data_IF_455729106946
#
_entry.id   IF_455729106946
#
_cell.length_a   1.000
_cell.length_b   1.000
_cell.length_c   1.000
_cell.angle_alpha   90.00
_cell.angle_beta   90.00
_cell.angle_gamma   90.00
#
_symmetry.space_group_name_H-M   'P 1'
#
loop_
_entity.id
_entity.type
_entity.pdbx_description
1 polymer ?
#
# COMPACT_ATOMS: atom_id res chain seq x y z
N UNK A 1 -21.95 4.44 5.41
CA UNK A 1 -21.56 5.93 5.38
C UNK A 1 -20.42 6.22 5.90
N UNK A 2 -19.74 7.65 5.73
CA UNK A 2 -18.72 8.18 6.15
C UNK A 2 -19.16 8.76 7.69
N UNK A 3 -18.78 8.26 8.87
CA UNK A 3 -18.96 8.80 10.01
C UNK A 3 -17.92 10.40 10.62
N UNK A 4 -16.76 10.12 10.42
CA UNK A 4 -15.67 11.00 10.72
C UNK A 4 -14.79 11.73 9.42
N UNK A 5 -14.52 12.69 9.44
CA UNK A 5 -13.70 13.10 8.55
C UNK A 5 -12.30 14.03 9.49
N UNK A 6 -11.25 13.67 9.09
CA UNK A 6 -10.10 14.16 9.78
C UNK A 6 -9.54 15.00 8.54
N UNK A 7 -8.73 16.21 8.96
CA UNK A 7 -7.73 17.06 8.33
C UNK A 7 -6.98 17.48 9.26
N UNK A 8 -5.78 17.43 8.18
CA UNK A 8 -4.43 17.34 8.57
C UNK A 8 -3.49 17.65 7.44
N UNK A 9 -2.21 18.07 7.71
CA UNK A 9 -0.84 18.26 6.91
C UNK A 9 0.23 16.91 8.16
N UNK A 10 0.44 16.21 6.82
CA UNK A 10 1.45 15.25 7.56
C UNK A 10 3.01 15.85 7.55
N UNK A 11 3.49 15.51 8.84
CA UNK A 11 4.99 16.02 9.01
C UNK A 11 5.65 15.05 7.92
N UNK A 12 6.24 16.09 7.38
CA UNK A 12 7.36 15.98 6.18
C UNK A 12 8.45 14.87 6.28
N UNK A 13 9.30 14.52 7.11
CA UNK A 13 9.89 13.76 7.73
C UNK A 13 9.77 12.22 7.81
N UNK A 14 8.07 12.34 8.26
CA UNK A 14 7.42 11.22 9.01
C UNK A 14 6.66 10.48 7.82
N UNK A 15 5.95 11.13 7.21
CA UNK A 15 5.04 10.69 5.93
C UNK A 15 4.80 9.82 5.51
N UNK A 16 6.40 8.94 5.05
CA UNK A 16 5.94 7.29 4.53
C UNK A 16 5.41 6.72 5.74
N UNK A 17 6.18 6.92 7.07
CA UNK A 17 5.74 5.85 8.28
C UNK A 17 4.46 6.16 9.09
N UNK A 18 3.98 7.60 8.84
CA UNK A 18 2.64 7.79 9.22
C UNK A 18 1.31 7.33 8.20
N UNK A 19 1.96 6.88 6.96
CA UNK A 19 1.11 6.48 5.70
C UNK A 19 1.25 5.24 6.02
N UNK A 20 2.35 4.19 6.14
CA UNK A 20 2.00 2.60 6.78
C UNK A 20 1.35 2.87 8.06
N UNK A 21 1.37 3.68 9.10
CA UNK A 21 0.94 3.48 9.87
C UNK A 21 -0.89 3.30 9.90
N UNK A 22 -1.03 4.01 9.11
CA UNK A 22 -2.29 4.74 8.86
C UNK A 22 -2.93 3.41 8.16
N UNK A 23 -1.97 2.50 7.34
CA UNK A 23 -2.30 1.17 6.58
C UNK A 23 -2.78 0.19 7.20
N UNK A 24 -2.03 0.12 8.06
CA UNK A 24 -2.16 -0.83 9.67
C UNK A 24 -3.02 -0.73 10.20
N UNK A 25 -3.60 0.33 10.70
CA UNK A 25 -4.77 0.77 11.80
C UNK A 25 -6.13 0.20 10.51
N UNK A 26 -6.20 0.54 9.16
CA UNK A 26 -7.26 0.02 7.86
C UNK A 26 -7.22 -1.07 8.11
N UNK A 27 -6.30 -1.93 8.05
CA UNK A 27 -6.51 -2.95 7.57
C UNK A 27 -6.62 -4.03 8.77
N UNK A 28 -6.44 -3.64 9.99
CA UNK A 28 -6.44 -4.17 11.32
C UNK A 28 -7.54 -3.85 12.25
N UNK A 29 -8.58 -2.94 11.25
CA UNK A 29 -9.89 -1.90 12.05
C UNK A 29 -9.57 -1.65 13.24
N UNK A 30 -8.57 -0.89 13.29
CA UNK A 30 -7.69 -0.77 14.95
C UNK A 30 -7.56 1.14 14.84
N UNK A 31 -7.24 1.71 16.03
CA UNK A 31 -7.00 3.04 16.48
C UNK A 31 -8.31 4.17 15.32
N UNK A 32 -8.59 4.87 14.62
CA UNK A 32 -9.51 5.30 14.64
C UNK A 32 -10.80 4.44 13.50
N UNK A 33 -9.89 3.44 12.85
CA UNK A 33 -10.91 2.85 12.10
C UNK A 33 -11.67 1.68 12.66
N UNK A 34 -11.49 1.60 14.25
CA UNK A 34 -12.34 0.92 15.16
C UNK A 34 -14.19 1.22 15.13
N UNK A 35 -13.76 2.04 14.86
CA UNK A 35 -15.37 3.32 14.74
C UNK A 35 -15.72 3.44 13.33
N UNK A 36 -15.30 2.97 12.39
CA UNK A 36 -15.61 2.54 11.45
C UNK A 36 -14.81 2.74 10.25
N UNK A 37 -15.45 3.91 8.78
CA UNK A 37 -14.88 4.18 7.50
C UNK A 37 -14.68 5.67 7.84
N UNK A 38 -13.35 5.92 8.40
CA UNK A 38 -12.98 7.39 8.45
C UNK A 38 -12.42 8.02 7.31
N UNK A 39 -12.65 9.38 6.88
CA UNK A 39 -12.03 9.99 5.25
C UNK A 39 -10.74 10.99 6.08
N UNK A 40 -9.84 10.39 5.36
CA UNK A 40 -8.87 11.38 6.21
C UNK A 40 -8.66 12.42 4.96
N UNK A 41 -8.60 13.60 4.71
CA UNK A 41 -7.99 14.66 3.78
C UNK A 41 -6.76 15.02 4.62
N UNK A 42 -6.06 14.61 3.93
CA UNK A 42 -4.25 15.17 4.03
C UNK A 42 -3.99 15.47 3.17
N UNK A 43 -2.69 16.80 3.57
CA UNK A 43 -1.72 17.02 2.69
C UNK A 43 -0.28 16.47 2.74
N UNK A 44 -0.35 15.77 1.90
CA UNK A 44 0.73 14.97 1.35
C UNK A 44 2.21 15.67 0.20
N UNK A 45 3.19 15.23 0.58
CA UNK A 45 4.16 15.55 -0.66
C UNK A 45 3.69 15.14 -2.12
N UNK A 46 3.70 16.07 -2.76
CA UNK A 46 3.48 15.81 -4.31
C UNK A 46 4.43 14.12 -4.66
N UNK A 47 5.71 14.04 -4.07
CA UNK A 47 6.43 12.64 -3.86
C UNK A 47 5.45 11.32 -3.68
N UNK A 48 5.30 11.52 -1.73
CA UNK A 48 3.98 10.38 -1.47
C UNK A 48 2.60 10.48 -2.09
N UNK A 49 2.01 11.31 -2.69
CA UNK A 49 0.86 11.18 -3.84
C UNK A 49 1.11 10.45 -5.14
N UNK A 50 2.40 11.13 -5.67
CA UNK A 50 2.47 9.71 -6.61
C UNK A 50 3.18 8.38 -6.61
N UNK A 51 3.87 8.12 -5.32
CA UNK A 51 3.55 6.56 -5.45
C UNK A 51 2.50 5.94 -4.95
N UNK A 52 1.32 6.56 -4.24
CA UNK A 52 0.43 6.37 -3.45
C UNK A 52 -0.54 6.31 -5.36
N UNK A 53 -0.22 6.90 -5.96
CA UNK A 53 -1.32 6.75 -7.16
C UNK A 53 -0.95 6.25 -8.53
N UNK A 54 0.03 5.41 -8.42
CA UNK A 54 1.47 5.08 -9.22
C UNK A 54 0.57 3.92 -10.08
N UNK A 55 0.69 3.58 -11.71
CA UNK A 55 0.23 2.81 -11.96
C UNK A 55 1.30 1.79 -12.20
N UNK A 56 0.81 0.47 -11.93
CA UNK A 56 1.40 -0.96 -12.97
C UNK A 56 2.52 -0.44 -13.63
N UNK A 57 3.59 -0.53 -13.59
CA UNK A 57 4.85 -0.45 -15.14
C UNK A 57 5.58 0.52 -14.37
N UNK A 58 4.96 1.60 -13.42
CA UNK A 58 6.01 2.86 -13.04
C UNK A 58 7.13 2.15 -12.40
N UNK A 59 8.27 1.92 -12.57
CA UNK A 59 9.61 1.79 -11.65
C UNK A 59 9.76 2.34 -10.79
N UNK A 60 9.58 3.63 -10.83
CA UNK A 60 10.24 4.86 -10.06
C UNK A 60 9.36 4.58 -8.26
N UNK A 61 7.70 4.46 -8.86
CA UNK A 61 6.65 5.00 -7.82
C UNK A 61 6.01 3.93 -7.47
N UNK A 62 6.09 2.90 -8.29
CA UNK A 62 4.81 1.50 -7.85
C UNK A 62 5.86 0.64 -6.88
N UNK A 63 4.93 0.37 -5.94
CA UNK A 63 5.47 -0.06 -4.56
C UNK A 63 4.67 -0.96 -3.67
N UNK A 64 4.75 -1.57 -2.87
CA UNK A 64 3.41 -1.97 -2.11
C UNK A 64 3.10 -1.06 -1.26
N UNK A 65 3.64 -0.14 -0.63
CA UNK A 65 2.08 0.80 -0.53
C UNK A 65 1.20 1.39 -1.45
N UNK A 66 1.83 1.58 -2.96
CA UNK A 66 0.70 1.77 -3.81
C UNK A 66 -0.43 0.57 -4.02
N UNK A 67 -0.14 -0.77 -3.99
CA UNK A 67 -1.31 -2.08 -4.18
C UNK A 67 -1.86 -1.71 -2.59
N UNK A 68 -1.72 -1.63 -1.38
CA UNK A 68 -2.32 -1.59 -0.25
C UNK A 68 -3.14 -0.76 -0.11
N UNK A 69 -3.11 0.70 -0.42
CA UNK A 69 -3.37 1.79 -0.38
C UNK A 69 -4.11 1.51 -1.19
N UNK A 70 -4.13 1.43 -2.47
CA UNK A 70 -5.37 1.64 -3.85
C UNK A 70 -6.34 0.59 -3.80
N UNK A 71 -5.73 -0.89 -3.05
CA UNK A 71 -7.15 -1.62 -2.84
C UNK A 71 -8.16 -1.23 -1.42
N UNK A 72 -7.40 -0.34 -0.31
CA UNK A 72 -7.54 -0.36 0.91
C UNK A 72 -8.36 0.72 0.90
N UNK A 73 -8.43 1.93 0.00
CA UNK A 73 -8.84 2.64 0.09
C UNK A 73 -9.34 3.10 -1.68
N UNK A 74 -10.25 4.49 -1.32
CA UNK A 74 -10.54 5.43 -2.57
C UNK A 74 -9.57 6.79 -2.39
N UNK A 75 -8.65 6.66 -3.42
CA UNK A 75 -7.71 7.91 -3.08
C UNK A 75 -8.06 9.03 -4.41
N UNK A 76 -8.40 10.52 -3.85
CA UNK A 76 -8.60 11.49 -4.61
C UNK A 76 -7.88 12.88 -4.50
N UNK A 77 -7.50 13.26 -5.35
CA UNK A 77 -6.91 14.53 -4.98
C UNK A 77 -7.48 15.70 -4.96
N UNK A 78 -7.71 16.59 -4.05
CA UNK A 78 -8.60 17.58 -3.79
C UNK A 78 -8.25 18.70 -4.24
N UNK A 79 -6.83 18.71 -4.03
CA UNK A 79 -6.07 19.89 -4.03
C UNK A 79 -4.48 19.60 -4.72
N UNK A 80 -3.47 20.56 -4.76
CA UNK A 80 -2.39 20.99 -5.22
C UNK A 80 -1.62 22.57 -4.79
N UNK A 81 -1.29 22.75 -3.60
CA UNK A 81 -0.63 23.84 -3.52
C UNK A 81 1.04 23.80 -3.36
N UNK A 82 1.36 24.85 -4.35
CA UNK A 82 2.77 25.21 -4.61
C UNK A 82 3.52 25.25 -2.72
N UNK A 83 4.45 24.97 -2.33
CA UNK A 83 5.18 24.58 -1.18
C UNK A 83 5.16 26.30 -0.48
N UNK A 84 5.48 26.95 -1.67
CA UNK A 84 6.00 28.57 -1.71
C UNK A 84 4.79 29.12 -0.68
N UNK A 85 3.56 28.29 -0.56
CA UNK A 85 2.55 28.85 0.13
C UNK A 85 2.22 28.49 1.40
N UNK A 86 3.13 27.36 1.93
CA UNK A 86 3.46 26.87 3.62
C UNK A 86 4.78 27.95 3.73
N UNK A 87 4.53 28.33 5.21
CA UNK A 87 5.58 29.11 5.96
C UNK A 87 6.48 27.67 6.57
N UNK A 88 7.78 27.51 6.15
CA UNK A 88 8.42 26.39 6.68
C UNK A 88 9.67 27.34 7.57
N UNK A 89 9.84 26.00 8.60
CA UNK A 89 11.27 26.36 9.73
C UNK A 89 12.86 26.15 9.38
N UNK A 90 12.42 26.79 7.84
CA UNK A 90 14.35 27.16 7.30
C UNK A 90 14.81 28.39 8.43
N UNK A 91 15.54 28.05 9.18
CA UNK A 91 16.19 29.56 9.69
C UNK A 91 17.00 30.67 8.18
N UNK A 92 16.52 30.60 7.35
CA UNK A 92 17.56 30.91 6.32
C UNK A 92 16.46 31.65 4.84
N UNK A 93 15.63 31.38 5.07
CA UNK A 93 14.65 31.86 3.94
C UNK A 93 14.00 31.30 3.19
N UNK A 94 14.86 30.27 2.78
CA UNK A 94 14.63 29.29 1.34
C UNK A 94 13.46 28.02 1.93
N UNK A 95 12.81 27.68 0.98
CA UNK A 95 11.79 26.52 1.18
C UNK A 95 13.17 25.48 1.70
N UNK A 96 12.20 24.70 2.98
CA UNK A 96 12.54 23.62 3.41
C UNK A 96 12.30 22.01 2.82
N UNK A 97 12.28 22.44 1.21
CA UNK A 97 11.17 21.15 0.51
C UNK A 97 12.62 20.08 0.15
N UNK A 98 12.27 18.73 0.85
CA UNK A 98 12.91 17.94 0.51
C UNK A 98 13.17 17.51 -1.01
N UNK A 99 14.54 17.53 -1.41
CA UNK A 99 14.52 17.42 -2.89
C UNK A 99 14.68 15.59 -2.81
N UNK A 100 13.64 15.33 -3.84
CA UNK A 100 13.03 14.04 -4.24
C UNK A 100 14.02 14.11 -6.02
N UNK A 101 15.21 12.92 -5.78
CA UNK A 101 16.00 12.54 -7.03
C UNK A 101 15.30 12.45 -8.03
N UNK A 102 14.26 11.51 -8.06
CA UNK A 102 13.36 10.55 -9.00
C UNK A 102 11.89 11.18 -9.47
N UNK A 103 11.40 11.46 -8.21
CA UNK A 103 9.86 12.14 -8.07
C UNK A 103 9.77 13.67 -7.97
N UNK A 104 8.56 14.41 -9.03
CA UNK A 104 8.40 15.71 -8.10
C UNK A 104 8.29 15.75 -6.88
N UNK A 105 8.04 17.65 -6.72
CA UNK A 105 8.35 17.26 -5.17
C UNK A 105 7.88 19.17 -5.11
N UNK A 106 7.29 19.53 -6.03
CA UNK A 106 7.18 20.97 -5.72
C UNK A 106 5.79 21.51 -5.20
N UNK A 107 4.98 20.45 -4.63
CA UNK A 107 3.83 20.79 -4.22
C UNK A 107 3.60 19.86 -3.09
N UNK A 108 2.34 20.45 -2.33
CA UNK A 108 1.69 19.46 -1.57
C UNK A 108 0.49 19.28 -2.12
N UNK A 109 0.06 18.21 -2.30
CA UNK A 109 -1.38 17.31 -2.61
C UNK A 109 -2.33 17.26 -1.57
N UNK A 110 -3.57 18.16 -1.08
CA UNK A 110 -4.58 17.45 -0.23
C UNK A 110 -5.26 16.67 -0.70
N UNK A 111 -4.87 15.23 -0.25
CA UNK A 111 -5.68 14.26 -0.73
C UNK A 111 -6.71 13.76 0.39
N UNK A 112 -7.72 13.17 -0.49
CA UNK A 112 -8.60 12.29 0.23
C UNK A 112 -8.57 10.63 0.31
N UNK A 113 -8.64 9.92 1.03
CA UNK A 113 -8.37 8.52 1.24
C UNK A 113 -9.45 8.31 2.48
N UNK A 114 -10.48 7.35 1.66
CA UNK A 114 -11.73 7.26 1.80
C UNK A 114 -11.94 5.66 1.88
N UNK A 115 -11.74 4.58 3.04
CA UNK A 115 -11.34 2.83 2.65
C UNK A 115 -12.86 2.51 2.41
N UNK A 116 -12.50 1.76 0.65
CA UNK A 116 -13.23 1.03 0.28
C UNK A 116 -14.70 0.23 1.21
N UNK A 117 -15.47 0.26 0.92
CA UNK A 117 -16.64 -0.51 1.54
C UNK A 117 -16.62 -1.75 1.05
N UNK A 118 -16.14 -2.38 0.37
CA UNK A 118 -16.00 -3.78 0.25
C UNK A 118 -14.54 -4.14 0.24
N UNK A 119 -14.01 -3.29 1.18
CA UNK A 119 -12.40 -4.09 1.44
C UNK A 119 -12.42 -5.49 1.73
N UNK A 120 -13.06 -5.59 2.75
CA UNK A 120 -13.08 -7.01 4.05
C UNK A 120 -14.46 -8.15 2.91
N UNK A 121 -14.66 -7.54 1.97
CA UNK A 121 -15.84 -8.68 0.90
C UNK A 121 -14.63 -10.01 0.49
N UNK A 122 -15.06 -11.35 0.70
CA UNK A 122 -14.60 -12.53 0.08
C UNK A 122 -13.39 -13.09 1.23
N UNK A 123 -12.35 -13.10 0.54
CA UNK A 123 -11.26 -13.64 1.70
C UNK A 123 -10.24 -12.87 2.18
N UNK A 124 -10.59 -12.08 2.29
CA UNK A 124 -9.31 -10.88 2.50
C UNK A 124 -10.25 -10.54 3.89
N UNK A 125 -10.05 -10.49 5.01
CA UNK A 125 -10.51 -10.14 6.46
C UNK A 125 -9.48 -9.19 7.20
N UNK A 126 -10.21 -8.68 8.25
CA UNK A 126 -9.09 -8.38 9.19
C UNK A 126 -8.32 -8.94 9.81
N UNK A 127 -8.89 -10.86 9.93
CA UNK A 127 -7.71 -11.64 10.81
C UNK A 127 -6.79 -11.93 10.26
N UNK A 128 -6.60 -12.00 9.00
CA UNK A 128 -5.54 -12.39 7.51
C UNK A 128 -4.75 -11.23 7.02
N UNK A 129 -5.44 -9.75 7.56
CA UNK A 129 -4.83 -8.61 6.63
C UNK A 129 -3.53 -8.80 7.04
N UNK A 130 -2.84 -8.93 8.05
CA UNK A 130 -1.21 -8.62 7.76
C UNK A 130 -0.63 -10.19 6.93
N UNK A 131 -0.96 -10.80 6.67
CA UNK A 131 -0.56 -11.86 6.16
C UNK A 131 -0.62 -11.32 4.36
N UNK A 132 -1.66 -10.78 4.01
CA UNK A 132 -1.88 -9.83 2.75
C UNK A 132 -0.94 -8.72 2.14
N UNK A 133 -0.53 -7.82 3.63
CA UNK A 133 -0.14 -6.61 3.54
C UNK A 133 1.65 -7.61 3.31
N UNK A 134 2.05 -8.77 4.34
CA UNK A 134 3.20 -9.62 3.82
C UNK A 134 3.61 -9.79 2.37
N UNK A 135 2.45 -10.34 2.03
CA UNK A 135 1.92 -10.88 0.60
C UNK A 135 2.58 -10.02 -0.52
N UNK A 136 1.51 -8.71 -0.15
CA UNK A 136 1.80 -7.96 -1.09
C UNK A 136 3.51 -7.31 -0.72
N UNK A 137 4.18 -7.12 0.04
CA UNK A 137 5.46 -6.73 0.22
C UNK A 137 6.45 -7.59 -0.58
N UNK A 138 6.69 -8.73 -0.35
CA UNK A 138 7.22 -9.92 -0.90
C UNK A 138 7.39 -9.84 -2.58
N UNK A 139 6.44 -10.15 -3.13
CA UNK A 139 6.21 -9.89 -4.21
C UNK A 139 7.10 -8.33 -4.68
N UNK A 140 6.64 -7.54 -3.86
CA UNK A 140 7.52 -6.26 -4.40
C UNK A 140 8.68 -5.93 -3.72
N UNK A 141 9.49 -6.87 -3.12
CA UNK A 141 10.40 -6.86 -2.74
C UNK A 141 11.73 -6.76 -3.86
N UNK A 142 11.28 -7.66 -5.08
CA UNK A 142 11.95 -7.69 -5.95
C UNK A 142 11.06 -7.58 -7.67
N UNK A 143 10.55 -6.19 -7.93
CA UNK A 143 9.33 -6.00 -8.52
C UNK A 143 9.83 -6.12 -10.49
N UNK A 144 11.02 -6.77 -10.39
CA UNK A 144 11.10 -7.18 -11.66
C UNK A 144 11.21 -8.84 -11.94
N UNK A 145 11.29 -9.45 -10.54
CA UNK A 145 11.06 -10.79 -11.09
C UNK A 145 9.79 -11.20 -11.42
N UNK A 146 9.41 -12.41 -12.57
CA UNK A 146 7.92 -13.02 -12.66
C UNK A 146 7.54 -13.48 -11.44
N UNK A 147 6.19 -13.52 -11.47
CA UNK A 147 5.34 -13.99 -9.61
C UNK A 147 5.61 -15.30 -9.87
N UNK A 148 5.48 -15.95 -10.91
CA UNK A 148 5.73 -17.48 -10.60
C UNK A 148 7.34 -18.12 -9.95
N UNK A 149 8.09 -17.22 -9.85
CA UNK A 149 9.56 -17.28 -9.61
C UNK A 149 9.40 -17.26 -8.18
N UNK A 150 8.81 -16.19 -7.63
CA UNK A 150 8.40 -15.61 -6.20
C UNK A 150 7.10 -16.98 -5.67
N UNK A 151 5.98 -17.30 -6.53
CA UNK A 151 5.31 -18.37 -5.69
C UNK A 151 6.11 -19.72 -5.68
N UNK A 152 6.56 -20.23 -6.69
CA UNK A 152 7.60 -21.20 -6.52
C UNK A 152 8.37 -21.51 -5.03
N UNK A 153 8.77 -20.38 -5.06
CA UNK A 153 9.43 -19.76 -4.12
C UNK A 153 9.27 -19.80 -2.17
N UNK A 154 7.81 -20.11 -2.39
CA UNK A 154 6.85 -20.19 -1.37
C UNK A 154 6.62 -21.55 -1.58
N UNK A 155 6.91 -22.49 -1.84
CA UNK A 155 6.53 -24.05 -1.82
C UNK A 155 5.30 -24.27 -2.73
N UNK A 156 4.66 -23.03 -3.63
CA UNK A 156 3.79 -23.64 -4.55
C UNK A 156 4.22 -24.25 -5.52
N UNK A 157 3.96 -25.56 -5.29
CA UNK A 157 4.41 -26.41 -6.73
C UNK A 157 3.94 -26.36 -7.81
N UNK A 158 2.96 -25.72 -8.10
CA UNK A 158 1.66 -25.33 -8.65
C UNK A 158 1.54 -23.87 -9.41
N UNK A 159 2.39 -22.90 -8.45
CA UNK A 159 2.16 -21.12 -9.30
C UNK A 159 2.01 -20.59 -10.33
N UNK A 160 2.50 -21.49 -11.16
CA UNK A 160 2.52 -21.81 -12.70
C UNK A 160 0.71 -21.80 -13.12
N UNK A 161 0.13 -22.58 -12.67
CA UNK A 161 -1.42 -23.43 -12.65
C UNK A 161 -2.67 -22.00 -12.11
N UNK A 162 -1.91 -22.28 -10.56
CA UNK A 162 -2.79 -20.45 -10.00
C UNK A 162 -2.74 -18.90 -10.68
N UNK A 163 -1.27 -18.72 -11.54
CA UNK A 163 -1.76 -17.62 -11.96
C UNK A 163 -2.61 -18.03 -13.16
N UNK A 164 -2.52 -18.98 -14.11
CA UNK A 164 -3.54 -18.75 -15.46
C UNK A 164 -4.85 -19.19 -14.82
N UNK A 165 -4.98 -19.73 -13.65
CA UNK A 165 -6.48 -20.05 -13.25
C UNK A 165 -7.25 -18.48 -12.93
N UNK A 166 -6.22 -17.43 -12.68
CA UNK A 166 -6.34 -15.47 -12.41
C UNK A 166 -6.40 -15.01 -13.55
N UNK A 167 -6.00 -15.80 -14.83
CA UNK A 167 -5.51 -15.11 -16.25
C UNK A 167 -4.65 -13.91 -16.15
N UNK A 168 -3.74 -14.67 -14.90
CA UNK A 168 -2.31 -13.54 -14.97
C UNK A 168 -1.41 -14.22 -15.81
N UNK A 169 -0.52 -13.67 -16.76
CA UNK A 169 0.39 -14.52 -17.79
C UNK A 169 1.46 -14.69 -16.83
N UNK A 170 1.80 -15.84 -16.91
CA UNK A 170 3.06 -16.86 -16.18
C UNK A 170 4.34 -15.75 -16.18
N UNK A 171 4.59 -14.72 -17.52
CA UNK A 171 5.80 -13.95 -17.91
C UNK A 171 5.70 -12.96 -16.75
N UNK A 172 4.38 -12.46 -16.71
CA UNK A 172 3.80 -11.18 -15.50
C UNK A 172 5.50 -10.88 -14.39
N UNK A 173 5.84 -9.50 -14.39
CA UNK A 173 6.40 -9.34 -13.40
C UNK A 173 5.72 -8.97 -11.97
N UNK A 174 6.12 -8.81 -11.17
CA UNK A 174 4.97 -8.03 -10.16
C UNK A 174 4.49 -6.70 -10.03
N UNK A 175 5.68 -5.83 -10.82
CA UNK A 175 5.21 -4.20 -10.85
C UNK A 175 3.96 -4.45 -12.07
N UNK A 176 3.57 -5.32 -12.80
CA UNK A 176 2.98 -5.13 -13.89
C UNK A 176 1.35 -5.42 -13.45
N UNK A 177 1.57 -5.78 -12.05
CA UNK A 177 0.03 -6.59 -12.14
C UNK A 177 -0.83 -5.25 -11.53
N UNK A 178 -2.12 -5.31 -11.48
CA UNK A 178 -2.93 -4.22 -10.72
C UNK A 178 -3.28 -4.67 -9.25
N UNK A 179 -3.51 -3.53 -8.96
CA UNK A 179 -3.95 -3.75 -7.26
C UNK A 179 -4.84 -4.73 -6.77
N UNK A 180 -5.66 -5.20 -7.60
CA UNK A 180 -6.57 -5.72 -7.68
C UNK A 180 -6.41 -7.36 -7.91
N UNK A 181 -5.06 -7.47 -8.40
CA UNK A 181 -4.72 -8.84 -8.95
C UNK A 181 -3.92 -9.59 -8.10
N UNK A 182 -3.33 -8.80 -6.88
CA UNK A 182 -3.57 -8.87 -5.75
C UNK A 182 -4.06 -9.46 -4.99
N UNK A 183 -4.74 -8.82 -4.49
CA UNK A 183 -6.51 -9.25 -4.07
C UNK A 183 -6.83 -10.55 -4.23
N UNK A 184 -6.90 -10.62 -5.48
CA UNK A 184 -7.58 -12.33 -6.37
C UNK A 184 -6.24 -13.44 -5.94
N UNK A 185 -5.07 -12.80 -6.43
CA UNK A 185 -4.27 -13.73 -6.01
C UNK A 185 -4.06 -14.40 -3.98
N UNK A 186 -4.08 -13.21 -3.54
CA UNK A 186 -3.96 -13.54 -1.94
C UNK A 186 -5.36 -14.82 -1.47
N UNK A 187 -6.84 -14.17 -2.08
CA UNK A 187 -7.74 -14.62 -1.80
C UNK A 187 -7.89 -16.49 -2.35
N UNK A 188 -7.40 -16.89 -3.09
CA UNK A 188 -6.83 -18.16 -3.87
C UNK A 188 -5.80 -18.93 -3.26
N UNK A 189 -5.10 -17.97 -3.05
CA UNK A 189 -4.29 -18.59 -1.93
C UNK A 189 -4.40 -18.96 -0.79
N UNK A 190 -5.50 -18.68 0.02
CA UNK A 190 -6.08 -18.89 1.15
C UNK A 190 -7.20 -19.89 1.21
N UNK A 191 -7.41 -20.08 -0.28
CA UNK A 191 -8.56 -20.71 -0.52
C UNK A 191 -7.73 -22.92 -1.09
N UNK A 192 -6.72 -22.74 -1.40
CA UNK A 192 -5.77 -23.28 -1.86
C UNK A 192 -4.83 -24.40 -0.55
N UNK A 193 -5.10 -25.54 -0.27
CA UNK A 193 -5.01 -26.08 1.07
C UNK A 193 -3.34 -26.01 1.06
N UNK A 194 -2.70 -25.38 0.34
CA UNK A 194 -0.88 -25.16 0.14
C UNK A 194 -0.65 -24.08 0.90
N UNK A 195 -1.27 -23.09 1.86
CA UNK A 195 -0.75 -22.22 2.12
C UNK A 195 -0.96 -21.99 3.62
N UNK A 196 -1.38 -23.34 4.63
CA UNK A 196 -2.22 -22.97 5.60
C UNK A 196 -1.21 -23.54 6.75
N UNK A 197 -0.13 -24.15 6.57
CA UNK A 197 0.83 -24.79 7.90
C UNK A 197 2.22 -24.60 7.94
N UNK A 198 3.16 -23.57 7.28
CA UNK A 198 4.37 -23.41 6.70
C UNK A 198 5.19 -21.87 7.14
N UNK A 199 4.48 -21.33 6.54
CA UNK A 199 4.95 -19.68 6.64
C UNK A 199 4.30 -18.47 6.68
N UNK A 200 3.65 -18.46 7.49
CA UNK A 200 2.99 -16.96 8.04
C UNK A 200 2.88 -17.22 9.84
N UNK A 201 3.18 -17.49 10.24
CA UNK A 201 3.37 -17.24 11.54
C UNK A 201 4.80 -16.76 12.39
N UNK A 202 5.85 -17.36 11.52
CA UNK A 202 7.16 -16.78 12.22
C UNK A 202 7.46 -15.30 11.83
N UNK A 203 7.47 -15.61 10.06
CA UNK A 203 8.10 -14.52 9.44
C UNK A 203 7.48 -12.65 9.81
N UNK A 204 5.71 -13.13 9.94
CA UNK A 204 4.92 -12.10 10.26
C UNK A 204 4.84 -11.39 11.85
N UNK A 205 5.26 -11.98 12.88
CA UNK A 205 5.71 -12.25 14.05
C UNK A 205 7.18 -11.08 14.12
N UNK A 206 8.34 -11.26 13.59
CA UNK A 206 9.68 -11.01 13.23
C UNK A 206 9.55 -9.39 12.47
N UNK A 207 8.83 -9.52 11.64
CA UNK A 207 8.97 -8.38 10.85
C UNK A 207 7.54 -7.44 11.75
N UNK A 208 6.89 -7.88 12.56
CA UNK A 208 5.95 -6.99 13.54
C UNK A 208 7.21 -6.33 14.21
N UNK A 209 8.02 -7.08 15.40
CA UNK A 209 8.96 -6.97 15.83
C UNK A 209 10.14 -5.83 15.37
N UNK A 210 10.27 -5.42 14.08
CA UNK A 210 11.62 -5.03 13.70
C UNK A 210 10.48 -3.63 13.62
N UNK A 211 9.55 -3.29 13.56
CA UNK A 211 9.15 -2.03 13.25
C UNK A 211 9.04 -0.85 14.21
N UNK A 212 9.51 -1.46 15.55
CA UNK A 212 9.51 -0.98 16.80
C UNK A 212 11.11 -0.18 16.77
#
# INVERSE_FOLDING_TARGET
DVRVKIFGILPQKKERNTLWRLLFALYECSSIYRYGRVELNIFISEKEYKVLTAMPGDARAYQALTVLWQVGCEIQLLHMEPWSSFVTNLKNGGLAVPKSMWLPNDHLCLVRLTPQQNLFTGGLKPTNSATFIFMVKQCLAKPKSKLTDRLNSWSLDNGGKLLRELEIPESAEARNLYPEDYRRLFEALQNSSMFTETWFHDDVLESIRNIN
#
